data_IF_643634459582
#
_entry.id   IF_643634459582
#
_cell.length_a   1.000
_cell.length_b   1.000
_cell.length_c   1.000
_cell.angle_alpha   90.00
_cell.angle_beta   90.00
_cell.angle_gamma   90.00
#
_symmetry.space_group_name_H-M   'P 1'
#
loop_
_entity.id
_entity.type
_entity.pdbx_description
1 polymer ?
#
# COMPACT_ATOMS: atom_id res chain seq x y z
N UNK A 1 -16.41 -19.44 -22.89
CA UNK A 1 -16.88 -18.44 -21.69
C UNK A 1 -16.42 -17.33 -21.54
N UNK A 2 -16.94 -16.20 -21.11
CA UNK A 2 -16.59 -15.18 -20.93
C UNK A 2 -15.57 -14.85 -20.36
N UNK A 3 -14.36 -13.70 -20.43
CA UNK A 3 -13.22 -14.14 -19.24
C UNK A 3 -13.70 -13.03 -17.72
N UNK A 4 -13.35 -13.62 -16.66
CA UNK A 4 -13.65 -12.51 -15.48
C UNK A 4 -13.40 -10.67 -15.99
N UNK A 5 -14.12 -9.73 -15.65
CA UNK A 5 -13.94 -8.53 -15.87
C UNK A 5 -12.90 -7.85 -14.85
N UNK A 6 -11.99 -6.91 -14.81
CA UNK A 6 -11.40 -6.32 -13.54
C UNK A 6 -12.55 -5.80 -12.41
N UNK A 7 -13.84 -5.47 -12.99
CA UNK A 7 -14.35 -5.83 -11.31
C UNK A 7 -14.19 -6.77 -10.70
N UNK A 8 -15.43 -7.86 -11.17
CA UNK A 8 -14.73 -9.17 -10.59
C UNK A 8 -13.30 -9.70 -10.41
N UNK A 9 -12.48 -9.13 -10.58
CA UNK A 9 -11.12 -9.77 -10.18
C UNK A 9 -10.81 -9.04 -9.14
N UNK A 10 -11.26 -7.54 -9.31
CA UNK A 10 -11.45 -7.02 -8.09
C UNK A 10 -12.24 -7.30 -6.74
N UNK A 11 -13.57 -7.55 -6.68
CA UNK A 11 -14.29 -7.92 -6.12
C UNK A 11 -13.56 -9.21 -5.48
N UNK A 12 -13.17 -10.20 -6.04
CA UNK A 12 -12.47 -11.72 -5.61
C UNK A 12 -11.46 -11.11 -4.91
N UNK A 13 -10.74 -10.48 -5.11
CA UNK A 13 -9.27 -10.14 -4.23
C UNK A 13 -9.34 -8.97 -3.21
N UNK A 14 -10.79 -8.78 -3.09
CA UNK A 14 -10.52 -7.75 -1.98
C UNK A 14 -11.63 -8.49 -0.94
N UNK A 15 -12.39 -9.71 -1.29
CA UNK A 15 -13.03 -10.88 -0.54
C UNK A 15 -11.86 -11.79 0.47
N UNK A 16 -11.08 -11.87 -0.83
CA UNK A 16 -9.99 -12.71 -0.05
C UNK A 16 -9.08 -11.90 1.11
N UNK A 17 -8.95 -10.22 0.80
CA UNK A 17 -8.24 -9.88 1.70
C UNK A 17 -9.32 -9.55 3.07
N UNK A 18 -10.19 -9.42 2.60
CA UNK A 18 -10.88 -9.24 4.12
C UNK A 18 -11.00 -10.53 4.65
N UNK A 19 -10.48 -12.00 4.51
CA UNK A 19 -10.80 -12.86 4.94
C UNK A 19 -9.37 -13.24 5.45
N UNK A 20 -8.09 -12.57 5.18
CA UNK A 20 -6.65 -12.37 5.58
C UNK A 20 -6.22 -13.47 4.79
N UNK A 21 -6.92 -13.86 3.89
CA UNK A 21 -6.10 -14.65 2.85
C UNK A 21 -5.31 -13.81 1.77
N UNK A 22 -4.16 -13.11 2.59
CA UNK A 22 -2.99 -12.16 1.33
C UNK A 22 -2.51 -12.62 0.04
N UNK A 23 -2.02 -13.73 0.60
CA UNK A 23 -1.17 -14.53 -0.60
C UNK A 23 -1.91 -14.62 -1.50
N UNK A 24 -3.02 -15.19 -1.82
CA UNK A 24 -4.26 -15.79 -2.89
C UNK A 24 -4.99 -14.82 -3.50
N UNK A 25 -5.27 -13.21 -2.56
CA UNK A 25 -5.44 -12.21 -3.06
C UNK A 25 -4.90 -11.28 -3.89
N UNK A 26 -3.37 -11.68 -3.70
CA UNK A 26 -2.77 -11.04 -4.64
C UNK A 26 -3.01 -11.59 -6.10
N UNK A 27 -3.31 -12.79 -6.76
CA UNK A 27 -3.26 -13.59 -7.68
C UNK A 27 -4.67 -12.54 -8.70
N UNK A 28 -5.96 -12.70 -8.43
CA UNK A 28 -6.74 -12.14 -9.11
C UNK A 28 -6.71 -10.36 -9.10
N UNK A 29 -5.83 -9.78 -7.65
CA UNK A 29 -5.64 -8.21 -8.02
C UNK A 29 -4.79 -8.07 -9.16
N UNK A 30 -3.75 -8.53 -9.42
CA UNK A 30 -2.35 -9.06 -10.34
C UNK A 30 -3.17 -8.52 -11.63
N UNK A 31 -3.76 -9.24 -11.74
CA UNK A 31 -4.65 -9.47 -13.04
C UNK A 31 -5.54 -8.73 -13.28
N UNK A 32 -6.38 -7.77 -12.27
CA UNK A 32 -7.10 -6.86 -12.84
C UNK A 32 -6.70 -5.66 -12.62
N UNK A 33 -4.99 -5.31 -12.14
CA UNK A 33 -3.99 -4.59 -12.45
C UNK A 33 -3.75 -4.32 -13.63
N UNK A 34 -3.28 -5.34 -14.46
CA UNK A 34 -2.98 -5.91 -15.53
C UNK A 34 -4.42 -5.47 -17.14
N UNK A 35 -5.08 -5.41 -16.41
CA UNK A 35 -6.42 -4.79 -17.30
C UNK A 35 -6.79 -2.89 -17.04
N UNK A 36 -6.71 -2.69 -15.58
CA UNK A 36 -6.68 -1.19 -15.44
C UNK A 36 -5.80 -1.11 -14.62
N UNK A 37 -4.46 -0.89 -15.66
CA UNK A 37 -3.29 -0.67 -14.70
C UNK A 37 -2.92 1.00 -14.27
N UNK A 38 -4.56 1.91 -14.73
CA UNK A 38 -4.61 3.05 -13.94
C UNK A 38 -5.35 3.39 -12.90
N UNK A 39 -6.05 2.40 -12.76
CA UNK A 39 -7.09 1.98 -11.31
C UNK A 39 -6.12 2.12 -9.96
N UNK A 40 -6.20 3.51 -9.19
CA UNK A 40 -5.69 3.65 -7.81
C UNK A 40 -6.82 2.38 -6.73
N UNK A 41 -7.58 2.02 -7.05
CA UNK A 41 -8.25 1.43 -5.88
C UNK A 41 -7.94 -0.27 -6.27
N UNK A 42 -7.55 -0.49 -7.22
CA UNK A 42 -6.87 -1.98 -7.97
C UNK A 42 -5.27 -2.06 -6.88
N UNK A 43 -4.60 -1.31 -7.79
CA UNK A 43 -3.36 -0.89 -7.12
C UNK A 43 -3.05 -0.75 -5.35
N UNK A 44 -3.87 -0.34 -4.85
CA UNK A 44 -4.10 -0.32 -3.79
C UNK A 44 -4.05 -1.67 -3.02
N UNK A 45 -5.55 -1.90 -3.19
CA UNK A 45 -5.54 -3.38 -2.89
C UNK A 45 -4.70 -4.31 -3.20
N UNK A 46 -4.44 -4.35 -3.81
CA UNK A 46 -2.92 -4.97 -4.41
C UNK A 46 -2.00 -4.76 -3.10
N UNK A 47 -1.73 -3.72 -3.16
CA UNK A 47 -0.39 -3.55 -2.40
C UNK A 47 -1.03 -3.72 -0.96
N UNK A 48 -1.92 -3.81 -0.60
CA UNK A 48 -2.73 -4.10 0.75
C UNK A 48 -1.99 -5.48 0.79
N UNK A 49 -2.91 -6.50 0.09
CA UNK A 49 -2.43 -8.18 -0.24
C UNK A 49 -1.24 -8.24 -0.23
N UNK A 50 -0.34 -7.61 -1.29
CA UNK A 50 1.47 -7.80 -1.18
C UNK A 50 1.81 -7.54 0.23
N UNK A 51 1.73 -6.50 0.63
CA UNK A 51 1.81 -6.33 2.27
C UNK A 51 1.87 -7.15 3.27
N UNK A 52 0.50 -8.09 3.46
CA UNK A 52 0.23 -8.79 4.25
C UNK A 52 0.49 -9.98 3.82
N UNK A 53 1.47 -10.23 2.71
CA UNK A 53 1.75 -11.43 1.86
C UNK A 53 3.31 -10.94 2.11
N UNK A 54 3.85 -9.94 2.83
CA UNK A 54 5.20 -9.80 3.56
C UNK A 54 6.38 -9.49 2.03
N UNK A 55 5.64 -9.50 0.99
CA UNK A 55 5.87 -8.86 -0.60
C UNK A 55 6.44 -7.20 0.06
N UNK A 56 6.73 -7.04 0.72
CA UNK A 56 7.48 -5.19 0.69
C UNK A 56 7.65 -4.16 -0.03
N UNK A 57 8.34 -5.00 -1.31
CA UNK A 57 9.09 -4.11 -2.40
C UNK A 57 8.13 -3.82 -2.97
N UNK A 58 7.33 -4.72 -3.50
CA UNK A 58 5.71 -5.05 -4.69
C UNK A 58 5.17 -4.22 -3.69
N UNK A 59 5.10 -4.18 -2.74
CA UNK A 59 4.07 -3.23 -1.96
C UNK A 59 4.15 -1.94 -1.96
N UNK A 60 5.59 -1.34 -1.90
CA UNK A 60 5.98 0.03 -1.93
C UNK A 60 5.80 0.08 -3.70
N UNK A 61 5.96 -0.49 -4.68
CA UNK A 61 6.11 -0.15 -5.46
C UNK A 61 3.87 0.42 -6.26
N UNK A 62 3.44 -0.58 -5.85
CA UNK A 62 1.90 -0.25 -5.83
C UNK A 62 1.68 1.10 -5.29
N UNK A 63 2.22 1.38 -3.98
CA UNK A 63 1.62 2.48 -3.44
C UNK A 63 2.63 3.83 -3.84
N UNK A 64 3.58 3.62 -4.33
CA UNK A 64 4.47 4.40 -5.00
C UNK A 64 3.77 4.99 -6.04
N UNK A 65 3.02 4.13 -6.79
CA UNK A 65 2.33 4.28 -8.09
C UNK A 65 1.32 5.00 -7.89
N UNK A 66 0.08 4.75 -6.70
CA UNK A 66 -0.96 5.25 -6.51
C UNK A 66 -0.41 7.25 -6.00
N UNK A 67 0.78 6.72 -4.66
CA UNK A 67 1.08 8.71 -4.46
C UNK A 67 1.43 9.23 -6.08
N UNK A 68 1.91 9.02 -6.96
CA UNK A 68 2.53 9.31 -7.83
C UNK A 68 1.33 10.31 -8.91
N UNK A 69 0.35 9.51 -8.57
CA UNK A 69 -1.11 10.18 -9.15
C UNK A 69 -2.29 10.63 -7.93
N UNK A 70 -1.66 10.45 -7.42
CA UNK A 70 -2.77 11.05 -6.13
C UNK A 70 -1.75 11.18 -4.68
N UNK A 71 -1.06 12.36 -4.87
CA UNK A 71 -0.04 12.59 -3.85
C UNK A 71 0.08 12.88 -2.47
N UNK A 72 -1.82 13.52 -2.50
CA UNK A 72 -2.23 14.07 -1.49
C UNK A 72 -3.12 12.43 -0.63
N UNK A 73 -3.21 11.73 -1.57
CA UNK A 73 -4.02 10.14 -1.23
C UNK A 73 -3.03 9.98 0.45
N UNK A 74 -3.67 10.10 1.73
CA UNK A 74 -2.78 9.90 3.04
C UNK A 74 -2.71 8.47 3.42
N UNK A 75 -3.70 7.72 2.98
CA UNK A 75 -3.76 6.24 3.23
C UNK A 75 -2.77 5.83 2.34
N UNK A 76 -2.44 5.79 1.00
CA UNK A 76 -1.15 5.48 0.10
C UNK A 76 0.08 5.62 0.57
N UNK A 77 0.37 6.97 0.76
CA UNK A 77 1.75 7.60 1.65
C UNK A 77 1.98 7.02 3.16
N UNK A 78 1.14 6.33 3.86
CA UNK A 78 0.92 6.01 5.37
C UNK A 78 1.53 4.47 4.67
N UNK A 79 1.28 3.75 3.97
CA UNK A 79 0.91 1.97 3.44
C UNK A 79 2.47 2.49 2.79
N UNK A 80 2.71 3.22 1.49
CA UNK A 80 4.40 3.20 1.01
C UNK A 80 5.29 3.64 2.36
N UNK A 81 5.28 4.09 2.97
CA UNK A 81 5.80 4.22 4.47
C UNK A 81 6.29 3.35 5.31
N UNK A 82 5.12 2.86 5.57
CA UNK A 82 5.02 1.42 6.18
C UNK A 82 5.62 0.18 5.64
N UNK A 83 5.61 0.35 4.36
CA UNK A 83 6.34 -1.00 3.40
C UNK A 83 8.16 -0.70 3.34
N UNK A 84 8.59 0.67 3.63
CA UNK A 84 9.92 1.11 3.20
C UNK A 84 10.27 0.89 4.42
N UNK A 85 9.44 1.28 5.50
CA UNK A 85 9.71 0.65 7.41
C UNK A 85 10.15 -1.05 7.15
N UNK A 86 9.10 -1.58 6.76
CA UNK A 86 9.54 -3.22 6.93
C UNK A 86 10.76 -3.60 5.83
N UNK A 87 11.08 -3.10 4.99
CA UNK A 87 12.09 -3.02 4.42
C UNK A 87 13.83 -2.75 4.85
N UNK A 88 12.95 -2.10 6.07
CA UNK A 88 14.37 -1.61 6.52
C UNK A 88 14.93 0.03 6.16
N UNK A 89 14.39 0.44 5.22
CA UNK A 89 14.61 1.62 4.42
C UNK A 89 14.07 3.25 5.56
N UNK A 90 14.32 3.11 6.33
CA UNK A 90 13.81 4.24 7.60
C UNK A 90 14.24 5.36 7.26
N UNK A 91 15.24 5.81 6.49
CA UNK A 91 15.60 7.32 5.94
C UNK A 91 14.66 7.70 5.04
N UNK A 92 14.11 6.75 3.84
CA UNK A 92 12.76 6.91 2.62
C UNK A 92 11.40 6.99 3.29
N UNK A 93 11.60 6.50 4.46
CA UNK A 93 9.84 6.10 4.92
C UNK A 93 9.59 7.44 5.71
N UNK A 94 10.50 8.61 5.59
CA UNK A 94 9.99 9.82 6.40
C UNK A 94 9.36 10.18 5.88
N UNK A 95 9.64 10.79 5.05
CA UNK A 95 8.94 11.97 3.85
C UNK A 95 7.17 11.28 3.79
N UNK A 96 6.93 10.29 3.25
CA UNK A 96 5.53 9.97 3.45
C UNK A 96 5.03 9.67 4.62
N UNK A 97 5.41 9.30 5.46
CA UNK A 97 5.12 8.78 6.84
C UNK A 97 4.26 10.38 7.80
N UNK A 98 5.33 11.29 7.08
CA UNK A 98 5.30 12.43 8.06
C UNK A 98 4.07 13.28 7.62
N UNK A 99 4.27 13.17 5.91
CA UNK A 99 3.35 14.00 4.93
C UNK A 99 1.60 13.02 4.94
N UNK A 100 1.89 12.01 5.64
CA UNK A 100 -0.21 11.29 5.71
C UNK A 100 -0.07 12.05 6.94
N UNK A 101 1.40 11.96 8.06
CA UNK A 101 1.07 12.86 9.45
C UNK A 101 -0.38 14.13 9.10
N UNK A 102 0.91 14.91 8.35
CA UNK A 102 0.12 16.41 8.02
C UNK A 102 -0.84 16.27 7.66
N UNK A 103 -1.39 15.21 6.50
CA UNK A 103 -2.74 15.67 6.14
C UNK A 103 -3.59 15.26 6.87
N UNK A 104 -3.25 14.17 7.80
CA UNK A 104 -4.35 13.50 8.65
C UNK A 104 -3.83 13.86 10.07
N UNK A 105 -4.10 14.91 11.12
CA UNK A 105 -3.40 14.54 11.62
C UNK A 105 -4.18 14.06 12.96
N UNK A 106 -4.96 14.03 13.44
CA UNK A 106 -5.96 13.22 14.19
C UNK A 106 -5.52 11.53 14.35
N UNK A 107 -5.23 10.99 13.06
CA UNK A 107 -4.76 9.73 13.08
C UNK A 107 -3.65 9.42 14.17
N UNK A 108 -4.36 8.53 15.27
CA UNK A 108 -2.64 8.50 15.88
C UNK A 108 -1.92 7.21 15.31
N UNK A 109 -2.26 6.30 14.67
CA UNK A 109 -1.24 5.38 13.96
C UNK A 109 -0.52 6.00 13.27
N UNK A 110 -0.41 6.86 12.50
CA UNK A 110 0.12 7.58 11.80
C UNK A 110 1.22 8.72 12.42
N UNK A 111 1.20 9.06 13.28
CA UNK A 111 2.04 9.98 14.18
C UNK A 111 2.53 8.77 14.72
N UNK A 112 2.41 7.75 15.12
CA UNK A 112 3.21 6.51 15.95
C UNK A 112 3.98 6.22 15.07
N UNK A 113 3.96 5.76 13.75
CA UNK A 113 4.83 5.33 12.40
C UNK A 113 5.98 6.09 11.54
N UNK A 114 5.72 7.73 11.96
CA UNK A 114 6.00 8.69 11.52
C UNK A 114 7.12 9.00 12.50
N UNK A 115 6.90 8.28 13.98
CA UNK A 115 7.92 8.76 15.22
C UNK A 115 8.86 7.79 14.96
N UNK A 116 8.42 6.77 14.64
CA UNK A 116 8.76 5.30 14.51
C UNK A 116 9.97 5.66 13.32
N UNK A 117 9.61 6.06 12.28
CA UNK A 117 10.68 6.27 10.95
C UNK A 117 11.61 7.15 11.55
N UNK A 118 11.64 8.26 12.03
CA UNK A 118 12.52 9.16 12.61
C UNK A 118 13.38 8.88 13.43
N UNK A 119 13.07 8.39 14.71
CA UNK A 119 13.77 7.36 15.52
C UNK A 119 14.85 6.37 14.86
N UNK A 120 14.49 5.47 13.87
CA UNK A 120 15.15 4.30 12.98
C UNK A 120 16.13 5.40 12.36
N UNK A 121 16.04 6.29 11.64
CA UNK A 121 16.73 6.99 10.71
C UNK A 121 17.62 8.13 11.69
N UNK A 122 17.68 8.55 12.59
CA UNK A 122 18.66 9.23 13.46
C UNK A 122 19.13 8.27 14.16
N UNK A 123 19.07 7.00 14.35
CA UNK A 123 19.76 6.09 15.03
C UNK A 123 21.14 4.82 13.93
N UNK A 124 20.64 5.43 12.42
CA UNK A 124 21.37 4.81 11.51
C UNK A 124 22.65 5.38 11.55
#
# INVERSE_FOLDING_TARGET
MASPSAYDLFRNGTRLLEDGDFHAATVPLLRARELEPGKASVREALGRALFGAQRYQEAADEFGAVVQSAPTNDYALFCLGRSLQMLGRHDEARHPLALASTLRPEREDYRRYRDRARRRADAA
#
